data_IF_918226941226
#
_entry.id   IF_918226941226
#
_cell.length_a   1.000
_cell.length_b   1.000
_cell.length_c   1.000
_cell.angle_alpha   90.00
_cell.angle_beta   90.00
_cell.angle_gamma   90.00
#
_symmetry.space_group_name_H-M   'P 1'
#
loop_
_entity.id
_entity.type
_entity.pdbx_description
1 polymer ?
#
# COMPACT_ATOMS: atom_id res chain seq x y z
N UNK A 1 -29.04 62.38 0.52
CA UNK A 1 -27.93 61.73 0.83
C UNK A 1 -28.05 60.62 1.19
N UNK A 2 -27.79 59.36 0.55
CA UNK A 2 -28.07 57.89 0.87
C UNK A 2 -26.79 57.06 1.07
N UNK A 3 -25.72 57.28 2.13
CA UNK A 3 -24.26 56.49 2.30
C UNK A 3 -24.61 55.14 1.84
N UNK A 4 -24.09 54.19 0.48
CA UNK A 4 -24.56 52.60 0.99
C UNK A 4 -23.56 52.58 1.34
N UNK A 5 -23.19 51.42 2.26
CA UNK A 5 -21.73 50.70 2.98
C UNK A 5 -21.78 49.48 2.14
N UNK A 6 -21.11 49.49 1.46
CA UNK A 6 -20.68 48.10 0.85
C UNK A 6 -19.46 47.30 1.78
N UNK A 7 -20.29 46.38 2.28
CA UNK A 7 -19.72 45.24 2.96
C UNK A 7 -18.91 43.75 2.52
N UNK A 8 -17.46 44.14 2.00
CA UNK A 8 -16.88 43.23 1.53
C UNK A 8 -17.09 41.72 2.15
N UNK A 9 -17.49 41.06 1.87
CA UNK A 9 -17.41 39.40 1.93
C UNK A 9 -15.72 38.89 1.85
N UNK A 10 -14.97 38.80 3.09
CA UNK A 10 -13.69 37.94 2.40
C UNK A 10 -14.14 36.42 2.58
N UNK A 11 -14.34 36.08 1.03
CA UNK A 11 -14.10 34.33 1.27
C UNK A 11 -12.55 34.01 1.63
N UNK A 12 -12.65 33.07 3.02
CA UNK A 12 -11.15 32.58 2.79
C UNK A 12 -11.11 31.24 2.50
N UNK A 13 -10.60 30.98 1.77
CA UNK A 13 -10.73 29.38 0.92
C UNK A 13 -9.71 28.66 2.02
N UNK A 14 -9.89 27.58 2.78
CA UNK A 14 -9.20 26.91 3.66
C UNK A 14 -8.89 25.74 2.45
N UNK A 15 -7.36 25.74 1.97
CA UNK A 15 -7.13 24.71 1.61
C UNK A 15 -6.51 23.50 2.20
N UNK A 16 -7.52 22.68 2.39
CA UNK A 16 -7.13 21.35 2.68
C UNK A 16 -6.12 20.56 2.19
N UNK A 17 -5.06 20.49 2.68
CA UNK A 17 -3.79 19.63 2.14
C UNK A 17 -4.09 18.73 2.18
N UNK A 18 -4.95 18.00 1.41
CA UNK A 18 -4.50 16.37 1.05
C UNK A 18 -3.18 15.82 0.91
N UNK A 19 -2.26 15.37 2.11
CA UNK A 19 -1.34 14.30 2.11
C UNK A 19 -0.79 13.68 0.97
N UNK A 20 -0.32 14.30 -0.19
CA UNK A 20 0.13 13.21 -1.23
C UNK A 20 1.00 11.96 -0.98
N UNK A 21 0.61 10.66 -1.45
CA UNK A 21 0.96 9.44 -1.56
C UNK A 21 2.80 9.82 -1.69
N UNK A 22 3.40 9.45 -0.85
CA UNK A 22 5.01 9.70 -1.46
C UNK A 22 5.44 8.11 -1.38
N UNK A 23 5.92 8.18 -2.88
CA UNK A 23 6.40 6.62 -3.04
C UNK A 23 8.23 6.51 -2.37
N UNK A 24 8.87 7.91 -2.31
CA UNK A 24 10.24 7.74 -2.01
C UNK A 24 10.06 7.41 -0.75
N UNK A 25 8.96 8.05 0.84
CA UNK A 25 8.54 7.92 2.04
C UNK A 25 8.68 6.43 2.21
N UNK A 26 7.32 5.74 1.19
CA UNK A 26 7.20 4.38 0.94
C UNK A 26 8.43 3.38 1.06
N UNK A 27 8.83 4.03 0.20
CA UNK A 27 10.37 2.84 0.12
C UNK A 27 11.03 2.71 1.99
N UNK A 28 11.31 4.29 2.47
CA UNK A 28 11.75 4.04 3.97
C UNK A 28 10.95 3.27 4.76
N UNK A 29 9.38 3.04 4.47
CA UNK A 29 8.46 2.24 4.88
C UNK A 29 8.94 0.87 4.99
N UNK A 30 9.22 0.74 3.30
CA UNK A 30 9.57 -1.09 3.09
C UNK A 30 10.78 -1.70 3.47
N UNK A 31 11.44 -0.96 3.95
CA UNK A 31 12.89 -1.16 4.85
C UNK A 31 12.60 -2.30 5.60
N UNK A 32 11.24 -2.28 6.46
CA UNK A 32 10.95 -3.83 7.54
C UNK A 32 10.52 -4.45 6.61
N UNK A 33 10.19 -4.62 5.46
CA UNK A 33 9.31 -5.71 4.66
C UNK A 33 10.37 -6.72 4.21
N UNK A 34 11.56 -5.88 3.76
CA UNK A 34 13.04 -6.69 2.92
C UNK A 34 13.47 -7.61 3.79
N UNK A 35 13.35 -7.72 4.92
CA UNK A 35 13.81 -9.13 5.30
C UNK A 35 13.03 -10.44 5.02
N UNK A 36 11.71 -10.37 4.45
CA UNK A 36 10.84 -11.39 3.67
C UNK A 36 10.65 -11.20 2.75
N UNK A 37 10.26 -9.98 1.94
CA UNK A 37 9.86 -9.73 0.35
C UNK A 37 10.72 -8.02 -0.56
N UNK A 38 10.84 -9.11 -1.43
CA UNK A 38 11.50 -8.05 -2.65
C UNK A 38 10.54 -7.56 -3.84
N UNK A 39 10.95 -6.58 -4.02
CA UNK A 39 10.73 -6.13 -5.44
C UNK A 39 11.95 -5.80 -6.32
N UNK A 40 11.39 -5.22 -7.77
CA UNK A 40 12.07 -4.63 -8.58
C UNK A 40 12.26 -6.05 -9.63
N UNK A 41 13.23 -5.70 -10.47
CA UNK A 41 13.76 -6.43 -11.68
C UNK A 41 14.88 -7.96 -11.42
N UNK A 42 15.23 -7.95 -10.15
CA UNK A 42 16.03 -9.20 -9.59
C UNK A 42 15.32 -9.49 -8.35
N UNK A 43 13.76 -8.90 -7.91
CA UNK A 43 12.82 -9.69 -7.34
C UNK A 43 12.96 -10.81 -7.26
N UNK A 44 13.51 -11.91 -6.32
CA UNK A 44 12.50 -13.34 -6.29
C UNK A 44 11.90 -13.43 -4.70
N UNK A 45 11.33 -15.21 -4.64
CA UNK A 45 10.92 -15.46 -3.30
C UNK A 45 12.15 -15.64 -2.64
N UNK A 46 11.66 -15.23 -1.21
CA UNK A 46 12.25 -15.86 0.19
C UNK A 46 11.53 -16.51 1.30
N UNK A 47 11.34 -15.55 2.13
CA UNK A 47 10.70 -16.03 3.24
C UNK A 47 9.50 -15.61 3.33
N UNK A 48 8.98 -14.63 2.79
CA UNK A 48 7.70 -13.97 1.63
C UNK A 48 7.60 -14.54 -0.35
N UNK A 49 6.98 -14.07 -0.33
CA UNK A 49 6.69 -14.14 -1.88
C UNK A 49 7.35 -12.81 -2.31
N UNK A 50 7.49 -12.54 -3.80
CA UNK A 50 8.25 -10.92 -4.46
C UNK A 50 6.54 -10.47 -4.42
N UNK A 51 6.94 -9.16 -4.49
CA UNK A 51 5.87 -8.40 -4.37
C UNK A 51 5.75 -7.38 -5.94
N UNK A 52 6.42 -7.96 -6.47
CA UNK A 52 5.96 -7.23 -8.23
C UNK A 52 4.79 -7.27 -8.31
N UNK A 53 4.52 -6.35 -8.42
CA UNK A 53 2.23 -5.83 -9.36
C UNK A 53 1.65 -6.76 -8.41
N UNK A 54 1.78 -6.16 -7.31
CA UNK A 54 0.80 -6.52 -6.09
C UNK A 54 -0.45 -7.02 -6.45
N UNK A 55 -0.89 -5.59 -6.97
CA UNK A 55 -2.13 -4.33 -6.78
C UNK A 55 -2.57 -5.11 -8.47
N UNK A 56 -4.01 -5.80 -8.35
CA UNK A 56 -4.70 -6.07 -9.13
C UNK A 56 -4.50 -7.49 -8.97
N UNK A 57 -3.67 -8.37 -8.43
CA UNK A 57 -2.97 -10.02 -8.50
C UNK A 57 -4.02 -10.37 -7.53
N UNK A 58 -4.28 -11.92 -7.63
CA UNK A 58 -5.02 -12.79 -6.93
C UNK A 58 -4.31 -13.23 -6.18
N UNK A 59 -4.54 -13.09 -4.35
CA UNK A 59 -3.94 -13.60 -3.52
C UNK A 59 -3.53 -15.48 -3.47
N UNK A 60 -2.20 -15.76 -3.49
CA UNK A 60 -1.90 -16.96 -3.62
C UNK A 60 -1.17 -17.41 -4.56
N UNK A 61 -1.26 -16.42 -5.70
CA UNK A 61 -0.50 -16.73 -7.03
C UNK A 61 1.24 -16.47 -7.80
N UNK A 62 1.56 -16.04 -6.78
CA UNK A 62 3.44 -15.99 -7.18
C UNK A 62 3.72 -17.42 -7.47
N UNK A 63 4.01 -17.86 -8.62
CA UNK A 63 4.78 -18.68 -9.42
C UNK A 63 6.27 -19.14 -8.32
N UNK A 64 6.44 -20.52 -7.51
CA UNK A 64 7.21 -20.78 -7.26
C UNK A 64 7.49 -20.29 -5.43
N UNK A 65 6.28 -19.70 -5.08
CA UNK A 65 6.41 -19.39 -3.69
C UNK A 65 5.32 -20.45 -2.83
N UNK A 66 5.61 -21.37 -1.92
CA UNK A 66 4.44 -22.49 -0.70
C UNK A 66 3.62 -20.87 0.16
N UNK A 67 2.88 -20.88 -0.47
CA UNK A 67 1.36 -19.92 0.29
C UNK A 67 1.17 -20.81 1.84
N UNK A 68 0.43 -20.50 2.60
CA UNK A 68 -0.09 -20.83 3.45
C UNK A 68 -2.00 -21.37 2.83
N UNK A 69 -2.25 -22.51 3.26
CA UNK A 69 -3.69 -22.68 2.19
C UNK A 69 -4.77 -21.71 2.88
N UNK A 70 -4.63 -20.50 4.25
CA UNK A 70 -5.84 -19.66 4.07
C UNK A 70 -5.31 -18.39 3.03
N UNK A 71 -3.80 -18.30 2.99
CA UNK A 71 -4.09 -17.54 1.41
C UNK A 71 -4.69 -17.89 0.21
N UNK A 72 -4.16 -19.16 0.01
CA UNK A 72 -4.44 -19.91 -1.70
C UNK A 72 -5.54 -20.01 -1.70
N UNK A 73 -6.55 -19.48 -0.67
CA UNK A 73 -7.85 -20.08 -0.26
C UNK A 73 -8.59 -18.94 0.64
N UNK A 74 -7.86 -17.67 0.10
CA UNK A 74 -8.78 -16.14 0.76
C UNK A 74 -9.58 -15.48 0.08
N UNK A 75 -9.05 -15.72 -1.31
CA UNK A 75 -10.16 -15.09 -2.57
C UNK A 75 -10.11 -13.57 -2.63
N UNK A 76 -8.79 -13.31 -2.08
CA UNK A 76 -8.36 -11.82 -2.36
C UNK A 76 -7.51 -11.46 -3.62
N UNK A 77 -8.12 -10.05 -4.20
CA UNK A 77 -7.64 -9.65 -5.35
C UNK A 77 -7.15 -8.17 -4.29
N UNK A 78 -5.79 -7.97 -4.95
CA UNK A 78 -5.51 -7.15 -4.34
C UNK A 78 -5.79 -6.01 -4.47
N UNK A 79 -5.84 -4.90 -3.64
CA UNK A 79 -6.12 -3.58 -3.98
C UNK A 79 -5.93 -2.34 -2.92
N UNK A 80 -6.10 -1.22 -3.38
CA UNK A 80 -5.46 -0.30 -2.13
C UNK A 80 -5.92 -0.43 -0.67
N UNK A 81 -7.16 -0.95 -0.92
CA UNK A 81 -8.17 -0.50 0.40
C UNK A 81 -8.24 -1.91 1.26
N UNK A 82 -8.15 -2.98 0.09
CA UNK A 82 -7.91 -4.31 1.13
C UNK A 82 -6.39 -4.33 1.26
N UNK A 83 -5.62 -3.86 0.80
CA UNK A 83 -3.64 -3.88 1.21
C UNK A 83 -3.54 -2.98 2.27
N UNK A 84 -4.50 -1.84 2.83
CA UNK A 84 -4.64 -0.93 3.73
C UNK A 84 -5.21 -1.61 4.92
N UNK A 85 -6.45 -2.58 5.03
CA UNK A 85 -6.79 -3.23 5.60
C UNK A 85 -6.02 -4.72 5.85
N UNK A 86 -5.37 -5.06 5.29
CA UNK A 86 -4.62 -6.10 5.27
C UNK A 86 -3.46 -5.84 6.08
N UNK A 87 -2.45 -4.72 6.07
CA UNK A 87 -1.20 -4.28 6.32
C UNK A 87 -1.65 -4.03 7.85
N UNK A 88 -2.59 -3.61 8.25
CA UNK A 88 -2.80 -3.59 9.78
C UNK A 88 -2.87 -4.58 10.44
N UNK A 89 -3.08 -6.21 10.09
CA UNK A 89 -3.03 -6.64 11.12
C UNK A 89 -3.74 -8.00 9.91
N UNK A 90 -1.94 -8.48 9.53
CA UNK A 90 -2.44 -9.85 8.45
C UNK A 90 -3.19 -10.92 8.93
N UNK A 91 -3.23 -11.45 10.15
CA UNK A 91 -3.84 -11.98 10.74
C UNK A 91 -5.17 -12.07 11.16
N UNK A 92 -5.65 -11.00 11.36
CA UNK A 92 -7.36 -10.81 11.37
C UNK A 92 -7.71 -10.82 10.07
N UNK A 93 -7.03 -10.24 9.06
CA UNK A 93 -7.57 -10.31 7.91
C UNK A 93 -7.59 -11.71 6.57
N UNK A 94 -6.44 -12.34 7.14
CA UNK A 94 -6.39 -13.72 6.64
C UNK A 94 -6.12 -14.89 7.95
N UNK A 95 -7.13 -15.58 8.59
CA UNK A 95 -6.80 -16.17 9.57
C UNK A 95 -6.09 -17.16 9.18
N UNK A 96 -4.70 -17.69 9.73
CA UNK A 96 -4.03 -18.74 9.26
C UNK A 96 -2.72 -18.44 8.74
N UNK A 97 -3.15 -17.15 8.02
CA UNK A 97 -1.77 -16.77 7.00
C UNK A 97 -0.46 -17.39 7.95
N UNK A 98 0.70 -17.17 7.55
CA UNK A 98 2.17 -17.76 7.51
C UNK A 98 3.07 -16.74 7.99
N UNK A 99 2.62 -15.45 6.86
CA UNK A 99 2.99 -13.98 7.71
C UNK A 99 3.17 -13.38 8.81
N UNK A 100 4.11 -13.47 9.47
CA UNK A 100 4.66 -13.38 10.76
C UNK A 100 4.84 -11.24 10.77
N UNK A 101 4.16 -10.85 10.95
CA UNK A 101 4.21 -9.58 11.32
C UNK A 101 2.79 -8.49 11.82
N UNK A 102 3.17 -7.92 12.98
CA UNK A 102 2.59 -7.09 14.05
C UNK A 102 1.41 -6.23 13.54
N UNK A 103 1.68 -5.80 12.04
CA UNK A 103 1.18 -4.54 11.25
C UNK A 103 1.33 -3.01 11.68
N UNK A 104 0.72 -2.48 10.51
CA UNK A 104 1.32 -1.11 10.38
C UNK A 104 -0.28 -0.38 10.34
N UNK A 105 0.17 0.58 11.91
CA UNK A 105 -1.41 1.40 11.38
C UNK A 105 -1.10 2.72 11.66
N UNK A 106 -0.37 3.47 11.02
CA UNK A 106 -0.30 4.42 10.57
C UNK A 106 -0.59 4.85 9.32
N UNK A 107 -1.53 5.33 9.35
CA UNK A 107 -2.41 5.67 7.80
C UNK A 107 -1.81 6.69 6.47
N UNK A 108 -0.72 7.29 7.38
CA UNK A 108 -0.25 8.07 6.07
C UNK A 108 1.14 7.24 5.69
N UNK A 109 1.81 5.87 6.65
CA UNK A 109 3.21 5.30 6.12
C UNK A 109 2.17 4.45 5.21
N UNK A 110 1.15 3.91 5.27
CA UNK A 110 0.43 2.62 4.55
C UNK A 110 -0.12 3.46 3.07
N UNK A 111 -0.53 4.64 2.98
CA UNK A 111 -0.51 5.30 1.84
C UNK A 111 1.03 5.16 0.86
N UNK A 112 1.97 5.76 1.62
CA UNK A 112 3.20 6.12 1.41
C UNK A 112 3.85 4.67 0.91
N UNK A 113 4.00 3.76 1.44
CA UNK A 113 4.05 2.33 1.14
C UNK A 113 3.16 1.87 0.18
N UNK A 114 1.91 2.04 -0.12
CA UNK A 114 1.09 1.41 -1.23
C UNK A 114 1.53 2.18 -2.75
N UNK A 115 1.95 3.56 -2.31
CA UNK A 115 2.34 4.63 -3.54
C UNK A 115 3.66 3.57 -4.30
N UNK A 116 4.80 3.07 -3.08
CA UNK A 116 6.22 2.63 -3.57
C UNK A 116 5.82 1.16 -4.14
N UNK A 117 4.75 1.08 -3.84
CA UNK A 117 4.56 -0.83 -4.25
C UNK A 117 4.27 -0.53 -5.86
N UNK A 118 3.01 0.36 -5.50
CA UNK A 118 2.41 0.55 -7.17
C UNK A 118 3.71 0.97 -8.64
N UNK A 119 4.56 1.59 -7.66
CA UNK A 119 5.70 1.97 -9.05
C UNK A 119 6.19 0.30 -9.30
N UNK A 120 5.93 -0.94 -9.52
CA UNK A 120 6.60 -2.08 -9.79
C UNK A 120 5.86 -2.86 -11.01
N UNK A 121 5.57 -3.06 -11.95
CA UNK A 121 4.77 -4.06 -12.97
C UNK A 121 5.11 -5.87 -11.87
N UNK A 122 4.61 -6.42 -13.23
CA UNK A 122 4.68 -7.85 -12.72
C UNK A 122 5.52 -8.45 -12.66
N UNK A 123 6.59 -7.79 -13.83
CA UNK A 123 8.66 -7.73 -14.28
C UNK A 123 9.54 -7.21 -13.19
N UNK A 124 8.45 -6.63 -12.46
CA UNK A 124 9.45 -6.04 -11.62
C UNK A 124 10.31 -4.40 -12.10
N UNK A 125 9.85 -4.13 -13.44
CA UNK A 125 10.14 -2.84 -13.75
C UNK A 125 9.34 -1.89 -13.56
N UNK A 126 9.85 -0.59 -12.86
CA UNK A 126 9.89 0.52 -12.26
C UNK A 126 8.96 1.48 -13.26
N UNK A 127 7.62 2.03 -13.21
CA UNK A 127 6.81 2.58 -13.73
C UNK A 127 7.91 4.05 -13.95
N UNK A 128 7.93 4.88 -14.97
CA UNK A 128 8.76 6.23 -15.15
C UNK A 128 7.92 7.38 -14.56
#
# INVERSE_FOLDING_TARGET
MKTILMAALTLVSYATYAHAQDAAAGEKVFVQCRACHLVGDKAKNGVGPLLNGLFGRKSGTIEGYTYSDANKNSGIVWDEAVFAEYIQNPRAKIPGTKMIYAGLKDEQRIKDLTAFLKQFDASGKKAQ
#
